data_IF_713011229701
#
_entry.id   IF_713011229701
#
_cell.length_a   1.000
_cell.length_b   1.000
_cell.length_c   1.000
_cell.angle_alpha   90.00
_cell.angle_beta   90.00
_cell.angle_gamma   90.00
#
_symmetry.space_group_name_H-M   'P 1'
#
loop_
_entity.id
_entity.type
_entity.pdbx_description
1 polymer ?
#
# COMPACT_ATOMS: atom_id res chain seq x y z
N UNK A 1 6.40 -8.99 12.08
CA UNK A 1 6.38 -8.10 11.49
C UNK A 1 6.42 -9.24 9.71
N UNK A 2 5.29 -8.33 9.33
CA UNK A 2 5.02 -9.20 7.74
C UNK A 2 6.10 -9.37 6.74
N UNK A 3 6.15 -10.19 6.13
CA UNK A 3 7.25 -9.31 4.62
C UNK A 3 6.59 -9.07 3.64
N UNK A 4 7.39 -7.85 3.45
CA UNK A 4 6.83 -6.80 1.92
C UNK A 4 7.32 -7.26 1.04
N UNK A 5 6.59 -7.29 0.00
CA UNK A 5 6.68 -7.93 -1.47
C UNK A 5 6.17 -6.77 -2.15
N UNK A 6 7.07 -5.99 -3.21
CA UNK A 6 6.80 -5.46 -3.87
C UNK A 6 6.81 -5.28 -5.61
N UNK A 7 5.45 -4.97 -5.87
CA UNK A 7 5.28 -5.46 -7.58
C UNK A 7 5.97 -4.50 -8.49
N UNK A 8 6.11 -4.90 -9.84
CA UNK A 8 7.27 -3.85 -10.62
C UNK A 8 5.77 -2.64 -10.80
N UNK A 9 4.82 -2.55 -10.90
CA UNK A 9 4.56 -1.37 -11.09
C UNK A 9 4.67 -0.81 -9.54
N UNK A 10 4.65 -1.27 -8.03
CA UNK A 10 4.74 -0.31 -7.15
C UNK A 10 6.27 -0.03 -7.20
N UNK A 11 7.50 -0.65 -7.59
CA UNK A 11 8.56 -0.53 -7.47
C UNK A 11 9.01 0.86 -8.65
N UNK A 12 8.12 1.30 -9.69
CA UNK A 12 8.31 2.06 -10.66
C UNK A 12 7.59 3.60 -10.02
N UNK A 13 6.22 3.50 -9.34
CA UNK A 13 5.64 4.28 -8.67
C UNK A 13 6.35 5.04 -7.68
N UNK A 14 6.97 4.16 -7.25
CA UNK A 14 8.12 4.75 -6.20
C UNK A 14 9.28 5.42 -6.39
N UNK A 15 9.69 4.94 -7.52
CA UNK A 15 10.78 5.52 -8.28
C UNK A 15 9.89 7.29 -8.97
N UNK A 16 8.97 7.45 -9.45
CA UNK A 16 8.37 8.25 -9.89
C UNK A 16 7.95 9.60 -9.38
N UNK A 17 7.93 8.98 -7.74
CA UNK A 17 7.35 9.73 -6.81
C UNK A 17 8.00 9.75 -5.53
N UNK A 18 9.60 10.18 -6.24
CA UNK A 18 10.49 10.07 -4.94
C UNK A 18 10.75 10.78 -3.79
N UNK A 19 9.87 12.26 -3.80
CA UNK A 19 9.89 13.03 -2.94
C UNK A 19 8.78 12.82 -1.83
N UNK A 20 8.15 11.10 -1.92
CA UNK A 20 6.83 11.02 -1.53
C UNK A 20 7.05 9.12 -0.98
N UNK A 21 8.74 9.32 -1.49
CA UNK A 21 9.04 7.64 -1.19
C UNK A 21 8.69 7.01 0.23
N UNK A 22 9.62 8.08 1.01
CA UNK A 22 9.73 8.28 2.58
C UNK A 22 8.75 7.79 3.71
N UNK A 23 7.89 8.61 3.15
CA UNK A 23 6.10 8.45 3.80
C UNK A 23 5.88 7.31 3.12
N UNK A 24 5.65 7.07 2.38
CA UNK A 24 5.01 6.01 1.75
C UNK A 24 5.62 4.53 2.56
N UNK A 25 6.81 4.55 2.37
CA UNK A 25 7.39 3.14 2.93
C UNK A 25 7.27 2.95 4.62
N UNK A 26 7.46 4.21 5.20
CA UNK A 26 7.27 4.41 6.83
C UNK A 26 5.37 3.82 7.13
N UNK A 27 4.70 4.22 6.09
CA UNK A 27 3.28 3.54 6.51
C UNK A 27 3.00 2.13 6.29
N UNK A 28 3.71 1.73 4.95
CA UNK A 28 3.75 0.23 4.82
C UNK A 28 4.46 -0.51 5.99
N UNK A 29 5.66 -0.37 6.21
CA UNK A 29 6.34 -0.69 7.24
C UNK A 29 5.30 -0.62 8.52
N UNK A 30 4.72 0.14 8.69
CA UNK A 30 3.81 0.19 10.04
C UNK A 30 2.93 -0.14 9.94
N UNK A 31 2.08 -0.80 9.04
CA UNK A 31 1.15 -1.50 8.58
C UNK A 31 1.71 -3.22 8.80
N UNK A 32 2.88 -3.03 8.30
CA UNK A 32 3.00 -4.59 8.22
C UNK A 32 3.94 -5.23 9.71
N UNK A 33 3.47 -4.36 10.76
CA UNK A 33 4.44 -4.64 11.94
C UNK A 33 3.33 -4.68 12.93
N UNK A 34 2.15 -4.10 12.69
CA UNK A 34 0.70 -3.94 13.58
C UNK A 34 -0.76 -3.60 12.62
N UNK A 35 -0.76 -3.96 11.87
CA UNK A 35 -2.17 -4.16 10.82
C UNK A 35 -3.57 -3.58 11.50
N UNK A 36 -3.50 -3.99 12.99
CA UNK A 36 -4.45 -3.53 14.05
C UNK A 36 -4.29 -2.43 14.17
N UNK A 37 -3.53 -1.55 14.12
CA UNK A 37 -3.05 -0.22 14.89
C UNK A 37 -3.34 0.49 13.51
N UNK A 38 -3.71 0.17 12.25
CA UNK A 38 -3.95 0.85 10.91
C UNK A 38 -5.19 0.89 10.25
N UNK A 39 -5.70 0.03 10.85
CA UNK A 39 -6.92 -0.44 10.43
C UNK A 39 -8.25 0.76 9.51
N UNK A 40 -7.96 1.79 10.39
CA UNK A 40 -8.78 2.76 9.92
C UNK A 40 -8.20 3.35 8.78
N UNK A 41 -7.38 3.10 8.15
CA UNK A 41 -6.76 3.46 6.76
C UNK A 41 -6.48 2.93 6.20
N UNK A 42 -7.28 1.47 5.89
CA UNK A 42 -7.61 0.45 4.90
C UNK A 42 -8.87 0.04 4.95
N UNK A 43 -8.99 -0.29 3.17
CA UNK A 43 -10.60 -0.35 2.90
C UNK A 43 -10.14 -1.84 1.81
N UNK A 44 -11.37 -2.93 1.86
CA UNK A 44 -11.21 -3.51 1.07
C UNK A 44 -11.79 -3.02 -0.10
N UNK A 45 -11.02 -3.89 -0.98
CA UNK A 45 -11.76 -3.08 -3.01
C UNK A 45 -12.89 -4.00 -2.91
N UNK A 46 -14.29 -3.30 -3.76
CA UNK A 46 -15.19 -4.42 -3.93
C UNK A 46 -15.12 -5.45 -4.95
N UNK A 47 -15.43 -6.56 -4.94
CA UNK A 47 -14.80 -7.29 -6.06
C UNK A 47 -13.68 -8.25 -6.51
N UNK A 48 -12.39 -7.85 -5.22
CA UNK A 48 -11.43 -8.02 -5.37
C UNK A 48 -11.19 -8.72 -4.07
N UNK A 49 -9.91 -9.43 -4.34
CA UNK A 49 -9.24 -9.67 -2.74
C UNK A 49 -8.29 -8.69 -2.01
N UNK A 50 -8.37 -7.56 -2.93
CA UNK A 50 -7.07 -6.53 -2.46
C UNK A 50 -7.54 -5.64 -1.21
N UNK A 51 -6.71 -4.99 -0.96
CA UNK A 51 -7.43 -3.70 -0.35
C UNK A 51 -6.28 -2.38 -0.64
N UNK A 52 -6.78 -1.25 0.13
CA UNK A 52 -6.31 -0.28 -0.39
C UNK A 52 -6.51 0.51 0.98
N UNK A 53 -5.11 0.96 0.90
CA UNK A 53 -4.50 2.18 1.85
C UNK A 53 -4.55 3.80 1.35
N UNK A 54 -4.49 4.91 2.37
CA UNK A 54 -4.30 5.76 2.32
C UNK A 54 -3.02 6.25 2.63
N UNK A 55 -2.30 7.29 2.17
CA UNK A 55 -0.80 7.64 2.56
C UNK A 55 -0.97 9.22 2.02
N UNK A 56 -1.56 10.31 2.63
CA UNK A 56 -1.53 11.73 2.65
C UNK A 56 -2.91 11.75 1.08
N UNK A 57 -1.94 12.21 -0.28
CA UNK A 57 -2.68 12.29 -1.39
C UNK A 57 -2.35 10.92 -2.01
N UNK A 58 -1.90 10.18 -1.67
CA UNK A 58 -1.36 8.57 -2.44
C UNK A 58 -2.55 7.84 -2.11
N UNK A 59 -2.49 6.47 -2.74
CA UNK A 59 -3.17 5.40 -2.48
C UNK A 59 -2.12 4.24 -3.05
N UNK A 60 -2.41 2.85 -2.23
CA UNK A 60 -1.78 1.40 -1.82
C UNK A 60 -2.59 0.88 -2.28
N UNK A 61 -2.33 -0.35 -3.35
CA UNK A 61 -2.89 -1.14 -3.29
C UNK A 61 -2.14 -2.68 -2.96
N UNK A 62 -2.66 -3.30 -2.26
CA UNK A 62 -2.09 -4.58 -1.67
C UNK A 62 -3.01 -5.35 -1.39
N UNK A 63 -2.48 -6.81 -1.56
CA UNK A 63 -2.94 -7.98 -0.98
C UNK A 63 -2.05 -8.45 -0.17
N UNK A 64 -2.94 -9.36 0.59
CA UNK A 64 -2.48 -9.95 2.39
C UNK A 64 -2.71 -11.37 2.51
N UNK A 65 -1.24 -11.63 2.99
CA UNK A 65 -1.90 -13.10 3.84
C UNK A 65 -1.10 -13.03 4.89
N UNK A 66 -1.47 -14.41 6.17
CA UNK A 66 -0.38 -14.54 7.11
C UNK A 66 0.67 -14.08 7.34
N UNK A 67 1.56 -14.27 6.61
CA UNK A 67 3.04 -13.97 6.49
C UNK A 67 3.58 -13.08 5.48
N UNK A 68 2.67 -12.36 4.62
CA UNK A 68 3.50 -11.33 3.75
C UNK A 68 1.93 -10.04 3.26
N UNK A 69 2.55 -9.49 3.07
CA UNK A 69 2.27 -8.25 2.14
C UNK A 69 2.60 -8.16 1.09
N UNK A 70 1.73 -8.23 -0.16
CA UNK A 70 2.21 -8.00 -1.73
C UNK A 70 1.62 -6.12 -2.03
N UNK A 71 2.70 -5.50 -2.34
CA UNK A 71 2.59 -4.28 -2.73
C UNK A 71 2.06 -4.33 -4.06
N UNK A 72 0.29 -4.12 -4.70
CA UNK A 72 0.64 -3.89 -5.87
C UNK A 72 0.55 -3.21 -6.60
N UNK A 73 0.35 -1.76 -6.56
CA UNK A 73 0.44 -0.81 -7.13
C UNK A 73 0.61 0.51 -6.29
N UNK A 74 1.10 2.02 -5.90
CA UNK A 74 0.76 2.92 -5.55
C UNK A 74 0.71 4.14 -6.79
N UNK A 75 -0.40 4.81 -6.21
CA UNK A 75 -0.42 5.96 -7.23
C UNK A 75 -0.88 7.11 -6.55
N UNK A 76 -1.32 8.45 -6.72
CA UNK A 76 -2.18 9.99 -6.35
C UNK A 76 -3.74 9.29 -6.25
N UNK A 77 -3.90 10.15 -5.26
CA UNK A 77 -5.39 9.76 -5.24
C UNK A 77 -6.12 10.39 -6.44
N UNK A 78 -7.29 9.84 -7.12
CA UNK A 78 -7.97 9.90 -8.63
C UNK A 78 -7.23 9.09 -9.61
N UNK A 79 -5.93 8.79 -9.55
CA UNK A 79 -5.25 8.08 -10.09
C UNK A 79 -5.24 6.35 -10.30
N UNK A 80 -5.71 5.79 -9.29
CA UNK A 80 -5.82 4.69 -8.97
C UNK A 80 -6.49 3.73 -8.35
N UNK A 81 -7.78 3.22 -9.22
CA UNK A 81 -8.85 2.63 -7.96
C UNK A 81 -10.05 3.47 -7.66
N UNK A 82 -10.15 4.41 -8.18
CA UNK A 82 -11.27 5.54 -7.10
C UNK A 82 -12.70 4.98 -7.63
#
# INVERSE_FOLDING_TARGET
MKTIVYAVAARRALREHANRTDLILTKIEQYAAAPEAQANHVEKLRGRPDHRSRVGDFRIVFSETSDAITIHDIGPRGGIYD
#
